data_IF_296946329259
#
_entry.id   IF_296946329259
#
_cell.length_a   1.000
_cell.length_b   1.000
_cell.length_c   1.000
_cell.angle_alpha   90.00
_cell.angle_beta   90.00
_cell.angle_gamma   90.00
#
_symmetry.space_group_name_H-M   'P 1'
#
loop_
_entity.id
_entity.type
_entity.pdbx_description
1 polymer ?
#
# COMPACT_ATOMS: atom_id res chain seq x y z
N UNK A 1 13.41 -14.94 -6.21
CA UNK A 1 12.41 -14.55 -5.33
C UNK A 1 11.06 -14.82 -5.53
N UNK A 2 10.63 -15.55 -4.57
CA UNK A 2 9.01 -15.78 -4.11
C UNK A 2 8.22 -14.82 -4.11
N UNK A 3 6.93 -15.01 -4.41
CA UNK A 3 5.87 -14.23 -4.37
C UNK A 3 5.36 -13.51 -2.97
N UNK A 4 5.79 -14.34 -1.74
CA UNK A 4 5.64 -14.25 -0.55
C UNK A 4 6.95 -13.29 -0.18
N UNK A 5 8.43 -13.14 -0.46
CA UNK A 5 9.39 -12.31 -0.03
C UNK A 5 8.76 -11.12 -0.28
N UNK A 6 8.33 -11.17 -1.80
CA UNK A 6 7.86 -9.71 -2.71
C UNK A 6 6.71 -8.99 -1.94
N UNK A 7 5.56 -9.94 -1.45
CA UNK A 7 4.92 -9.49 -0.70
C UNK A 7 5.47 -8.48 0.57
N UNK A 8 6.17 -9.28 1.00
CA UNK A 8 6.67 -8.75 2.67
C UNK A 8 7.55 -7.44 2.10
N UNK A 9 8.25 -7.39 0.91
CA UNK A 9 9.76 -6.55 0.91
C UNK A 9 8.42 -5.17 0.33
N UNK A 10 7.29 -5.47 -0.10
CA UNK A 10 6.12 -4.20 -0.95
C UNK A 10 5.90 -3.69 0.37
N UNK A 11 5.60 -4.55 1.48
CA UNK A 11 4.78 -4.40 2.57
C UNK A 11 5.89 -3.23 3.46
N UNK A 12 6.97 -3.73 3.59
CA UNK A 12 7.66 -3.06 4.43
C UNK A 12 8.17 -1.93 4.26
N UNK A 13 8.44 -1.96 2.43
CA UNK A 13 8.96 -0.76 1.94
C UNK A 13 7.43 0.44 2.05
N UNK A 14 6.23 0.35 2.01
CA UNK A 14 5.28 0.92 2.21
C UNK A 14 5.24 1.06 3.48
N UNK A 15 5.21 0.66 4.20
CA UNK A 15 5.05 1.19 5.63
C UNK A 15 6.06 2.10 6.46
N UNK A 16 7.64 1.72 5.80
CA UNK A 16 8.78 2.17 6.19
C UNK A 16 8.70 3.48 5.71
N UNK A 17 8.28 3.49 4.22
CA UNK A 17 7.92 5.24 3.31
C UNK A 17 7.58 6.07 3.90
N UNK A 18 5.80 5.35 4.84
CA UNK A 18 4.99 6.02 5.34
C UNK A 18 5.30 6.50 6.96
N UNK A 19 6.56 5.54 7.60
CA UNK A 19 6.69 5.52 9.01
C UNK A 19 5.70 5.09 9.69
N UNK A 20 4.72 3.93 9.29
CA UNK A 20 3.57 3.66 10.12
C UNK A 20 4.51 2.45 10.97
N UNK A 21 3.77 2.74 12.43
CA UNK A 21 3.83 1.71 13.63
C UNK A 21 3.76 0.48 13.47
N UNK A 22 4.64 -0.07 14.26
CA UNK A 22 4.11 -1.74 13.66
C UNK A 22 2.42 -2.11 14.64
N UNK A 23 1.80 -1.30 15.63
CA UNK A 23 0.72 -1.48 15.91
C UNK A 23 -0.29 -1.20 15.03
N UNK A 24 0.18 -0.48 14.00
CA UNK A 24 -1.04 -0.03 12.57
C UNK A 24 -0.51 -0.30 11.36
N UNK A 25 -0.08 -1.59 11.75
CA UNK A 25 0.47 -2.34 10.32
C UNK A 25 -0.93 -3.70 10.07
N UNK A 26 -1.30 -3.79 10.75
CA UNK A 26 -2.47 -4.41 11.17
C UNK A 26 -4.10 -4.25 10.25
N UNK A 27 -3.84 -2.75 9.92
CA UNK A 27 -4.95 -2.19 9.15
C UNK A 27 -4.44 -2.24 7.85
N UNK A 28 -3.43 -3.32 7.34
CA UNK A 28 -2.74 -2.99 5.98
C UNK A 28 -2.90 -4.87 5.67
N UNK A 29 -2.86 -5.05 4.66
CA UNK A 29 -3.21 -6.00 3.89
C UNK A 29 -3.21 -6.33 2.31
N UNK A 30 -1.88 -7.18 2.33
CA UNK A 30 -1.85 -7.59 0.87
C UNK A 30 -3.06 -8.13 -0.29
N UNK A 31 -3.85 -7.63 -0.83
CA UNK A 31 -5.14 -8.14 -1.46
C UNK A 31 -4.28 -9.05 -2.46
N UNK A 32 -3.18 -8.62 -3.47
CA UNK A 32 -2.88 -9.35 -4.89
C UNK A 32 -1.59 -9.36 -4.54
N UNK A 33 -0.68 -10.62 -4.76
CA UNK A 33 0.52 -10.35 -5.56
C UNK A 33 0.67 -11.02 -7.14
N UNK A 34 1.18 -10.52 -8.05
CA UNK A 34 1.16 -11.35 -9.50
C UNK A 34 2.68 -10.79 -10.02
N UNK A 35 3.05 -12.22 -10.57
CA UNK A 35 4.34 -11.93 -11.26
C UNK A 35 4.24 -11.70 -12.77
N UNK A 36 4.78 -9.85 -13.07
CA UNK A 36 4.99 -10.06 -14.24
C UNK A 36 6.12 -10.24 -15.52
N UNK A 37 5.76 -11.18 -16.20
CA UNK A 37 6.92 -11.98 -17.05
C UNK A 37 8.39 -11.31 -17.12
N UNK A 38 9.44 -12.59 -16.58
CA UNK A 38 10.61 -12.25 -16.15
C UNK A 38 11.16 -11.24 -15.91
N UNK A 39 10.90 -10.50 -15.07
CA UNK A 39 11.46 -9.12 -14.30
C UNK A 39 10.93 -8.14 -13.00
N UNK A 40 9.73 -8.74 -12.56
CA UNK A 40 8.83 -8.29 -11.32
C UNK A 40 7.49 -8.52 -11.13
N UNK A 41 7.52 -8.86 -9.55
CA UNK A 41 6.20 -8.91 -8.97
C UNK A 41 5.28 -7.39 -9.12
N UNK A 42 4.17 -7.30 -9.29
CA UNK A 42 2.87 -6.89 -8.77
C UNK A 42 2.37 -6.79 -7.91
N UNK A 43 2.84 -6.44 -6.15
CA UNK A 43 2.08 -6.50 -5.15
C UNK A 43 0.96 -5.28 -4.98
N UNK A 44 -0.20 -5.62 -4.70
CA UNK A 44 -1.44 -4.47 -4.26
C UNK A 44 -1.45 -4.36 -3.20
N UNK A 45 -1.35 -3.70 -2.21
CA UNK A 45 -1.50 -3.83 -0.69
C UNK A 45 -3.08 -2.51 -0.68
N UNK A 46 -3.64 -3.09 0.01
CA UNK A 46 -4.88 -2.12 0.87
C UNK A 46 -4.73 -2.16 2.13
N UNK A 47 -6.13 -1.04 2.39
CA UNK A 47 -6.52 -0.93 4.37
C UNK A 47 -7.59 -1.53 4.04
N UNK A 48 -7.89 -2.45 5.65
CA UNK A 48 -9.10 -2.98 5.53
C UNK A 48 -10.53 -1.68 5.97
N UNK A 49 -11.61 -2.51 5.42
CA UNK A 49 -12.56 -1.08 5.31
C UNK A 49 -12.51 -0.53 3.96
N UNK A 50 -11.56 -0.23 3.61
CA UNK A 50 -11.61 0.80 2.65
C UNK A 50 -11.35 0.42 0.96
N UNK A 51 -12.05 0.76 0.60
CA UNK A 51 -11.01 0.27 -1.51
C UNK A 51 -10.00 0.86 -1.72
N UNK A 52 -9.09 1.38 -0.96
CA UNK A 52 -7.58 2.25 -1.65
C UNK A 52 -6.65 1.19 -1.43
N UNK A 53 -6.09 1.12 -2.94
CA UNK A 53 -4.96 0.33 -2.58
C UNK A 53 -3.79 1.22 -3.26
N UNK A 54 -2.58 0.51 -2.91
CA UNK A 54 -1.19 0.34 -2.99
C UNK A 54 -0.76 -0.49 -4.34
N UNK A 55 -0.33 -0.39 -5.44
CA UNK A 55 0.32 -0.78 -6.19
C UNK A 55 2.04 -0.83 -6.78
N UNK A 56 2.10 -1.37 -6.04
CA UNK A 56 3.84 -1.63 -5.77
C UNK A 56 4.64 -2.59 -6.37
N UNK A 57 5.64 -2.30 -6.93
CA UNK A 57 6.23 -3.28 -8.58
C UNK A 57 7.56 -3.53 -8.24
N UNK A 58 7.95 -5.14 -7.29
CA UNK A 58 9.75 -4.96 -6.79
C UNK A 58 10.16 -6.21 -8.07
N UNK A 59 10.87 -5.85 -7.72
CA UNK A 59 12.23 -6.25 -9.25
C UNK A 59 12.52 -7.42 -8.58
N UNK A 60 13.14 -8.25 -9.37
CA UNK A 60 13.43 -9.50 -8.78
C UNK A 60 15.09 -10.06 -7.92
N UNK A 61 15.62 -8.23 -8.18
CA UNK A 61 16.56 -8.17 -7.19
C UNK A 61 16.47 -7.62 -5.77
N UNK A 62 15.28 -7.45 -5.40
CA UNK A 62 14.37 -7.25 -4.14
C UNK A 62 14.26 -5.50 -3.84
N UNK A 63 14.48 -4.81 -5.04
CA UNK A 63 14.53 -3.27 -5.20
C UNK A 63 12.61 -3.30 -4.95
N UNK A 64 12.11 -2.56 -4.43
CA UNK A 64 10.76 -1.51 -5.15
C UNK A 64 10.85 -0.53 -6.10
N UNK A 65 9.88 -0.52 -6.58
CA UNK A 65 10.04 0.58 -7.28
C UNK A 65 9.43 1.90 -6.50
N UNK A 66 10.53 2.92 -6.28
CA UNK A 66 9.90 4.51 -5.41
C UNK A 66 8.71 4.99 -6.23
N UNK A 67 8.19 4.96 -7.48
CA UNK A 67 6.91 5.55 -8.07
C UNK A 67 5.79 4.82 -7.86
N UNK A 68 5.29 4.16 -6.81
CA UNK A 68 4.74 3.06 -6.73
C UNK A 68 3.11 3.85 -7.18
N UNK A 69 2.11 3.66 -7.21
CA UNK A 69 0.89 3.54 -7.79
C UNK A 69 -0.40 3.95 -6.47
N UNK A 70 -1.00 4.42 -6.31
CA UNK A 70 -1.80 4.53 -5.11
C UNK A 70 -3.23 4.69 -6.42
N UNK A 71 -3.93 4.07 -5.85
CA UNK A 71 -5.64 3.94 -6.87
C UNK A 71 -6.06 4.00 -5.57
N UNK A 72 -7.37 5.11 -5.67
CA UNK A 72 -9.01 4.96 -5.03
C UNK A 72 -9.97 5.11 -5.74
N UNK A 73 -11.14 4.24 -5.31
CA UNK A 73 -12.28 4.78 -6.10
C UNK A 73 -12.99 5.91 -5.47
N UNK A 74 -12.61 6.75 -4.13
CA UNK A 74 -12.81 7.55 -3.42
C UNK A 74 -12.49 8.91 -3.74
N UNK A 75 -13.07 10.00 -4.22
CA UNK A 75 -12.27 11.43 -5.09
C UNK A 75 -12.29 12.02 -3.73
N UNK A 76 -11.34 12.61 -3.36
CA UNK A 76 -10.99 13.58 -2.52
C UNK A 76 -11.96 14.54 -1.92
N UNK A 77 -12.78 14.62 -2.81
CA UNK A 77 -13.85 15.99 -2.64
C UNK A 77 -15.03 15.11 -2.04
N UNK A 78 -14.98 14.18 -1.90
CA UNK A 78 -15.73 12.92 -0.96
C UNK A 78 -16.13 12.96 1.07
N UNK A 79 -15.07 13.83 0.96
CA UNK A 79 -14.47 13.84 2.79
C UNK A 79 -13.90 12.71 3.17
N UNK A 80 -13.58 12.74 4.41
CA UNK A 80 -12.49 11.65 4.96
C UNK A 80 -12.84 10.85 6.28
N UNK A 81 -14.40 11.82 6.63
CA UNK A 81 -14.94 11.15 7.83
C UNK A 81 -15.00 9.88 8.06
N UNK A 82 -15.16 8.58 6.72
CA UNK A 82 -14.59 7.36 6.90
C UNK A 82 -13.38 6.97 8.05
N UNK A 83 -12.08 8.01 7.58
CA UNK A 83 -10.69 7.95 8.46
C UNK A 83 -11.19 8.13 9.60
N UNK A 84 -12.03 8.33 10.22
CA UNK A 84 -11.79 9.11 11.84
C UNK A 84 -12.33 7.66 12.73
N UNK A 85 -12.49 6.37 11.78
CA UNK A 85 -12.48 4.88 12.84
C UNK A 85 -10.88 4.55 12.33
N UNK A 86 -9.69 5.36 12.03
CA UNK A 86 -8.16 4.52 12.17
C UNK A 86 -7.67 5.34 12.51
N UNK A 87 -6.51 4.98 12.80
CA UNK A 87 -5.21 5.62 13.42
C UNK A 87 -4.85 6.88 12.74
N UNK A 88 -4.13 7.93 13.44
CA UNK A 88 -4.00 8.88 13.24
C UNK A 88 -3.11 9.07 12.08
N UNK A 89 -1.87 7.82 11.91
CA UNK A 89 -0.85 7.77 10.44
C UNK A 89 -1.53 6.87 9.95
N UNK A 90 -2.25 6.55 9.92
CA UNK A 90 -3.05 5.73 8.48
C UNK A 90 -3.84 6.58 7.94
N UNK A 91 -4.43 7.21 8.68
CA UNK A 91 -5.75 8.58 8.43
C UNK A 91 -5.11 9.67 7.57
N UNK A 92 -3.64 9.99 8.18
CA UNK A 92 -3.06 10.82 7.57
C UNK A 92 -2.67 10.64 5.85
N UNK A 93 -2.07 9.59 5.89
CA UNK A 93 -1.49 8.70 5.09
C UNK A 93 -2.57 8.48 3.88
N UNK A 94 -3.88 8.24 4.10
CA UNK A 94 -4.27 7.77 3.02
C UNK A 94 -5.21 9.27 2.71
N UNK A 95 -5.23 9.71 3.28
CA UNK A 95 -5.71 11.64 2.88
C UNK A 95 -4.94 12.45 2.26
N UNK A 96 -3.29 11.94 2.32
CA UNK A 96 -2.48 13.07 1.73
C UNK A 96 -2.46 11.49 0.52
N UNK A 97 -2.55 10.78 0.08
CA UNK A 97 -2.62 9.76 -1.48
C UNK A 97 -3.79 10.17 -2.24
N UNK A 98 -4.74 10.08 -1.53
CA UNK A 98 -6.40 10.84 -2.00
C UNK A 98 -5.94 12.38 -2.74
N UNK A 99 -5.08 12.89 -1.86
CA UNK A 99 -4.88 14.26 -2.72
C UNK A 99 -3.84 14.55 -3.68
N UNK A 100 -3.22 13.73 -4.10
CA UNK A 100 -2.20 13.54 -4.79
C UNK A 100 -1.33 14.73 -5.05
#
# INVERSE_FOLDING_TARGET
MESTEAQELAFDFLMTEWEIAEADREWFSVLNCRWIKDSWFVVEIGVEGLPDKWVIQVYDTGECDPNYTFNSPISAASGTTELEEFPPEVAQMIAKERQG
#
